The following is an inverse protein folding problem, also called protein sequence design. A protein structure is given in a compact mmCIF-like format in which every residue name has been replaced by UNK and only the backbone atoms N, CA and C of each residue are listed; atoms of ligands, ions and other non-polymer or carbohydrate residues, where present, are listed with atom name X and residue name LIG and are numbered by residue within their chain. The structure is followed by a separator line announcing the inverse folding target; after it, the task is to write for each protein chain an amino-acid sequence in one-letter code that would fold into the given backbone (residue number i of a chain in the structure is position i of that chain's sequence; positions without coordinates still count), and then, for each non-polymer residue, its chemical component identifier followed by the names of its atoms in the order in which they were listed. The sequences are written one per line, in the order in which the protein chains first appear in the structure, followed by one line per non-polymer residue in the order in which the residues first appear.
data_IF_252432738950
#
_entry.id   IF_252432738950
#
_cell.length_a   1.000
_cell.length_b   1.000
_cell.length_c   1.000
_cell.angle_alpha   90.00
_cell.angle_beta   90.00
_cell.angle_gamma   90.00
#
_symmetry.space_group_name_H-M   'P 1'
#
loop_
_entity.id
_entity.type
_entity.pdbx_description
1 polymer ?
#
# COMPACT_ATOMS: atom_id res chain seq x y z
N UNK A 1 -70.25 26.68 -0.49
CA UNK A 1 -68.70 27.32 -0.45
C UNK A 1 -68.00 25.79 -0.92
N UNK A 2 -67.70 26.80 -2.07
CA UNK A 2 -66.98 25.43 -3.06
C UNK A 2 -65.53 25.69 -2.78
N UNK A 3 -65.05 24.81 -2.89
CA UNK A 3 -64.00 23.93 -2.86
C UNK A 3 -63.43 23.38 -4.44
N UNK A 4 -62.30 23.85 -5.25
CA UNK A 4 -61.85 23.63 -6.53
C UNK A 4 -60.58 22.98 -6.30
N UNK A 5 -60.47 21.79 -6.78
CA UNK A 5 -59.41 21.25 -7.05
C UNK A 5 -58.11 21.72 -8.36
N UNK A 6 -57.19 22.12 -7.49
CA UNK A 6 -55.80 22.13 -8.56
C UNK A 6 -55.21 20.94 -8.64
N UNK A 7 -55.31 20.04 -10.18
CA UNK A 7 -55.07 19.42 -10.93
C UNK A 7 -53.67 19.45 -11.31
N UNK A 8 -52.41 19.48 -10.55
CA UNK A 8 -51.46 19.95 -11.74
C UNK A 8 -50.57 19.22 -12.33
N UNK A 9 -50.65 19.38 -13.68
CA UNK A 9 -50.20 18.54 -14.98
C UNK A 9 -48.40 18.26 -14.16
N UNK A 10 -47.66 16.81 -14.31
CA UNK A 10 -46.82 16.25 -14.61
C UNK A 10 -46.34 16.25 -15.53
N UNK A 11 -45.98 17.29 -16.23
CA UNK A 11 -45.36 17.16 -18.04
C UNK A 11 -43.81 15.81 -17.68
N UNK A 12 -43.95 14.73 -17.94
CA UNK A 12 -42.67 13.75 -18.16
C UNK A 12 -42.17 14.51 -19.43
N UNK A 13 -41.03 15.10 -19.07
CA UNK A 13 -40.19 15.38 -20.44
C UNK A 13 -39.23 14.19 -20.38
N UNK A 14 -39.65 13.40 -21.56
CA UNK A 14 -38.53 12.35 -21.76
C UNK A 14 -37.53 12.83 -22.04
N UNK A 15 -36.42 12.76 -21.24
CA UNK A 15 -35.14 12.98 -21.36
C UNK A 15 -33.91 12.41 -22.40
N UNK A 16 -34.29 12.82 -23.61
CA UNK A 16 -33.18 11.68 -25.21
C UNK A 16 -32.16 11.83 -24.26
N UNK A 17 -31.79 10.32 -24.05
CA UNK A 17 -30.40 9.58 -23.45
C UNK A 17 -29.83 10.38 -24.82
N UNK A 18 -28.85 11.30 -24.64
CA UNK A 18 -28.31 11.21 -25.71
C UNK A 18 -26.70 10.65 -25.83
N UNK A 19 -26.32 9.93 -26.83
CA UNK A 19 -26.00 9.29 -27.24
C UNK A 19 -24.36 9.93 -26.47
N UNK A 20 -23.61 8.71 -25.75
CA UNK A 20 -22.08 9.19 -24.64
C UNK A 20 -20.96 9.02 -26.10
N UNK A 21 -20.82 9.86 -26.14
CA UNK A 21 -19.54 10.70 -27.21
C UNK A 21 -18.65 9.50 -26.74
N UNK A 22 -18.84 8.05 -26.63
CA UNK A 22 -17.33 7.08 -26.03
C UNK A 22 -16.27 7.65 -27.45
N UNK A 23 -15.38 8.41 -26.46
CA UNK A 23 -14.16 9.13 -26.96
C UNK A 23 -13.90 7.72 -27.09
N UNK A 24 -12.86 7.63 -28.56
CA UNK A 24 -12.30 6.71 -29.28
C UNK A 24 -11.31 6.10 -27.74
N UNK A 25 -10.80 4.50 -27.38
CA UNK A 25 -10.01 4.31 -26.14
C UNK A 25 -8.79 4.25 -26.91
N UNK A 26 -7.84 4.81 -26.26
CA UNK A 26 -6.71 4.86 -26.83
C UNK A 26 -5.84 3.42 -26.69
N UNK A 27 -5.71 2.52 -27.61
CA UNK A 27 -4.91 1.83 -27.83
C UNK A 27 -3.29 1.85 -28.06
N UNK A 28 -2.15 0.89 -27.03
CA UNK A 28 -0.95 1.07 -26.90
C UNK A 28 -0.55 -0.14 -26.92
N UNK A 29 0.75 -0.25 -27.83
CA UNK A 29 1.49 -1.65 -28.09
C UNK A 29 2.56 -1.28 -26.90
N UNK A 30 2.93 -1.66 -26.34
CA UNK A 30 4.42 -1.99 -25.28
C UNK A 30 4.90 -2.91 -25.77
N UNK A 31 6.22 -2.65 -26.19
CA UNK A 31 7.03 -3.74 -26.03
C UNK A 31 8.50 -4.21 -24.97
N UNK A 32 8.69 -4.92 -25.80
CA UNK A 32 9.88 -5.40 -24.51
C UNK A 32 10.90 -6.40 -24.62
N UNK A 33 12.15 -6.54 -24.37
CA UNK A 33 12.81 -7.40 -24.55
C UNK A 33 12.40 -8.90 -23.94
N UNK A 34 11.84 -8.59 -22.66
CA UNK A 34 11.34 -9.91 -21.70
C UNK A 34 10.44 -9.07 -20.82
N UNK A 35 9.24 -10.31 -20.20
CA UNK A 35 7.91 -9.79 -19.60
C UNK A 35 8.49 -10.71 -18.43
N UNK A 36 8.33 -10.48 -17.14
CA UNK A 36 8.42 -11.21 -15.94
C UNK A 36 7.19 -11.72 -15.85
N UNK A 37 6.63 -12.62 -15.60
CA UNK A 37 5.73 -13.27 -15.65
C UNK A 37 5.51 -14.10 -14.01
N UNK A 38 4.21 -13.64 -13.36
CA UNK A 38 4.06 -13.66 -12.32
C UNK A 38 2.62 -15.02 -11.97
N UNK A 39 2.27 -15.54 -10.88
CA UNK A 39 3.32 -16.23 -10.11
C UNK A 39 4.58 -16.86 -10.08
N UNK A 40 4.73 -17.14 -11.33
CA UNK A 40 5.41 -18.42 -12.05
C UNK A 40 7.03 -17.90 -11.69
N UNK A 41 7.28 -16.61 -11.81
CA UNK A 41 8.91 -16.07 -11.89
C UNK A 41 9.45 -16.63 -13.22
N UNK A 42 8.99 -16.76 -14.41
CA UNK A 42 9.31 -17.22 -15.79
C UNK A 42 9.37 -15.90 -16.89
N UNK A 43 10.31 -15.46 -17.27
CA UNK A 43 10.63 -14.73 -18.83
C UNK A 43 9.42 -15.30 -19.78
N UNK A 44 9.00 -14.28 -20.38
CA UNK A 44 8.01 -14.37 -21.62
C UNK A 44 9.40 -13.52 -22.15
N UNK A 45 9.88 -14.14 -23.22
CA UNK A 45 10.97 -13.40 -24.33
C UNK A 45 10.27 -12.77 -25.47
N UNK A 46 10.58 -11.55 -25.92
CA UNK A 46 10.32 -10.47 -26.68
C UNK A 46 8.87 -10.44 -26.44
N UNK A 47 8.75 -9.30 -25.65
CA UNK A 47 7.15 -9.42 -24.84
C UNK A 47 6.59 -8.07 -25.47
N UNK A 48 5.08 -8.63 -25.85
CA UNK A 48 4.14 -7.43 -26.47
C UNK A 48 2.94 -7.28 -25.20
N UNK A 49 2.64 -6.39 -24.60
CA UNK A 49 1.06 -5.92 -24.20
C UNK A 49 0.37 -4.90 -25.03
N UNK A 50 -0.39 -5.50 -25.73
CA UNK A 50 -1.67 -4.47 -25.88
C UNK A 50 -2.23 -4.33 -24.78
N UNK A 51 -2.87 -2.92 -24.79
CA UNK A 51 -3.33 -2.03 -23.87
C UNK A 51 -4.61 -1.37 -24.79
N UNK A 52 -6.10 -1.66 -24.12
CA UNK A 52 -7.36 -0.81 -24.41
C UNK A 52 -7.77 -0.03 -23.34
N UNK A 53 -7.68 1.50 -23.48
CA UNK A 53 -8.06 1.92 -22.28
C UNK A 53 -6.76 2.08 -21.19
N UNK A 54 -7.61 1.61 -19.67
CA UNK A 54 -7.01 1.20 -18.68
C UNK A 54 -6.37 -0.05 -18.62
N UNK A 55 -6.95 -1.04 -19.39
CA UNK A 55 -6.81 -2.52 -19.11
C UNK A 55 -5.84 -3.00 -20.74
N UNK A 56 -5.16 -4.14 -19.87
CA UNK A 56 -4.55 -5.01 -20.37
C UNK A 56 -5.45 -5.95 -21.29
N UNK A 57 -5.11 -5.92 -22.51
CA UNK A 57 -6.63 -6.47 -23.55
C UNK A 57 -5.85 -7.80 -23.77
N UNK A 58 -4.21 -7.89 -23.91
CA UNK A 58 -3.56 -8.98 -24.50
C UNK A 58 -1.89 -9.02 -24.34
N UNK A 59 -1.63 -10.31 -23.74
CA UNK A 59 -0.36 -10.19 -23.23
C UNK A 59 0.81 -11.70 -24.05
N UNK A 60 1.78 -11.67 -24.77
CA UNK A 60 2.21 -12.58 -25.91
C UNK A 60 3.43 -12.35 -25.97
N UNK A 61 4.05 -12.90 -27.62
CA UNK A 61 5.12 -12.04 -28.12
C UNK A 61 4.81 -11.16 -28.98
N UNK A 62 5.80 -10.49 -29.01
CA UNK A 62 5.36 -8.68 -29.54
C UNK A 62 4.89 -9.02 -30.89
N UNK A 63 5.48 -9.82 -32.10
CA UNK A 63 4.97 -10.43 -33.09
C UNK A 63 3.38 -10.42 -33.08
N UNK A 64 3.30 -11.57 -32.32
CA UNK A 64 2.21 -12.07 -31.97
C UNK A 64 0.85 -11.05 -32.07
N UNK A 65 1.14 -10.63 -30.64
CA UNK A 65 0.00 -9.50 -30.41
C UNK A 65 0.20 -8.17 -31.34
N UNK A 66 0.95 -7.68 -32.10
CA UNK A 66 1.15 -6.81 -33.03
C UNK A 66 -0.11 -7.09 -34.30
N UNK A 67 0.10 -8.38 -34.64
CA UNK A 67 -0.98 -9.10 -35.70
C UNK A 67 -2.74 -8.22 -34.98
N UNK A 68 -2.70 -8.19 -33.81
CA UNK A 68 -4.34 -8.36 -32.79
C UNK A 68 -4.38 -6.92 -33.41
N UNK A 69 -3.44 -5.86 -33.14
CA UNK A 69 -3.51 -4.25 -32.79
C UNK A 69 -4.03 -3.72 -33.89
N UNK A 70 -4.95 -3.03 -33.61
CA UNK A 70 -4.96 -1.44 -35.04
C UNK A 70 -3.80 -1.21 -35.78
N UNK A 71 -4.52 -0.67 -36.87
CA UNK A 71 -3.01 -0.86 -37.86
C UNK A 71 -2.68 1.08 -37.79
N UNK A 72 -3.07 1.67 -36.94
CA UNK A 72 -2.53 2.79 -36.16
C UNK A 72 -2.53 2.89 -34.34
N UNK A 73 -1.99 1.70 -34.12
CA UNK A 73 -1.82 1.26 -33.03
C UNK A 73 -0.44 2.35 -32.14
N UNK A 74 -0.33 3.04 -31.32
CA UNK A 74 0.62 3.98 -30.82
C UNK A 74 1.79 2.61 -29.79
N UNK A 75 2.60 2.81 -30.55
CA UNK A 75 4.01 1.36 -30.03
C UNK A 75 4.62 2.32 -28.99
N UNK A 76 5.04 1.93 -27.65
CA UNK A 76 6.22 1.83 -26.97
C UNK A 76 6.74 1.06 -27.20
N UNK A 77 8.13 1.29 -27.80
CA UNK A 77 9.60 -0.04 -27.28
C UNK A 77 10.46 0.45 -26.41
N UNK A 78 10.51 -0.53 -25.77
CA UNK A 78 11.09 -0.28 -24.31
C UNK A 78 12.51 -1.26 -24.64
N UNK A 79 13.13 -1.58 -26.01
CA UNK A 79 14.03 -2.66 -26.39
C UNK A 79 14.37 -3.81 -25.89
N UNK A 80 15.69 -3.83 -24.87
CA UNK A 80 16.07 -4.68 -24.08
C UNK A 80 15.54 -4.58 -22.43
N UNK A 81 14.44 -3.70 -22.38
CA UNK A 81 13.90 -3.52 -20.77
C UNK A 81 13.52 -5.16 -20.10
N UNK A 82 13.81 -5.19 -18.99
CA UNK A 82 12.94 -6.51 -18.26
C UNK A 82 11.24 -5.62 -17.69
N UNK A 83 10.13 -6.10 -18.29
CA UNK A 83 9.13 -5.51 -17.70
C UNK A 83 8.35 -6.45 -16.58
N UNK A 84 7.50 -5.56 -15.82
CA UNK A 84 6.83 -5.98 -14.24
C UNK A 84 5.68 -5.72 -14.74
N UNK A 85 4.85 -6.14 -13.70
CA UNK A 85 3.83 -5.04 -13.00
C UNK A 85 4.20 -4.27 -12.29
N UNK A 86 3.01 -3.07 -12.37
CA UNK A 86 3.56 -2.12 -10.94
C UNK A 86 3.70 -2.77 -9.69
N UNK A 87 4.58 -2.15 -9.12
CA UNK A 87 4.42 -2.52 -7.67
C UNK A 87 3.65 -2.32 -6.72
N UNK A 88 3.85 -3.08 -5.56
CA UNK A 88 2.91 -2.57 -4.68
C UNK A 88 3.45 -2.17 -3.41
N UNK A 89 3.33 -1.54 -2.48
CA UNK A 89 3.53 -1.06 -1.14
C UNK A 89 2.31 -0.90 -0.16
N UNK A 90 2.11 -2.11 0.47
CA UNK A 90 1.09 -2.59 1.78
C UNK A 90 1.31 -1.92 3.27
N UNK A 91 2.21 -1.03 3.20
CA UNK A 91 2.55 0.01 4.49
C UNK A 91 3.18 1.72 3.96
N UNK A 92 2.26 2.11 3.85
CA UNK A 92 2.97 3.83 3.68
C UNK A 92 2.05 4.72 4.09
N UNK A 93 2.40 5.83 4.44
CA UNK A 93 2.46 7.07 5.81
C UNK A 93 2.66 8.23 4.44
N UNK A 94 1.64 8.38 3.62
CA UNK A 94 2.09 9.45 2.61
C UNK A 94 1.38 10.82 3.09
N UNK A 95 0.95 11.22 4.62
CA UNK A 95 0.23 11.72 5.15
C UNK A 95 1.43 12.66 6.65
N UNK A 96 2.24 11.60 6.45
CA UNK A 96 3.59 11.37 7.24
C UNK A 96 5.49 12.49 6.55
N UNK A 97 5.61 13.50 7.21
CA UNK A 97 6.85 13.75 6.64
C UNK A 97 7.40 14.32 8.02
N UNK A 98 8.01 13.19 8.72
CA UNK A 98 8.36 13.43 10.47
C UNK A 98 9.63 14.18 10.10
N UNK A 99 10.12 14.96 10.77
CA UNK A 99 11.21 15.71 10.91
C UNK A 99 12.24 15.24 11.15
N UNK A 100 13.56 15.18 11.49
CA UNK A 100 14.31 15.03 12.13
C UNK A 100 14.61 15.69 13.72
N UNK A 101 14.74 15.23 14.93
CA UNK A 101 15.41 15.38 16.13
C UNK A 101 13.76 15.42 17.19
N UNK A 102 14.23 15.91 18.36
CA UNK A 102 13.85 15.27 19.41
C UNK A 102 11.70 15.54 18.91
N UNK A 103 11.09 15.19 19.66
CA UNK A 103 9.18 15.49 19.70
C UNK A 103 9.47 15.57 18.21
N UNK A 104 10.31 15.03 17.32
CA UNK A 104 9.79 15.17 15.76
C UNK A 104 7.84 15.30 15.21
N UNK A 105 7.85 14.03 16.18
CA UNK A 105 6.00 13.34 15.49
C UNK A 105 5.59 14.87 16.21
N UNK A 106 5.26 14.82 17.20
CA UNK A 106 4.92 15.83 18.18
C UNK A 106 4.87 17.08 17.68
N UNK A 107 5.65 17.82 17.41
CA UNK A 107 5.76 19.19 16.24
C UNK A 107 4.86 19.19 15.00
N UNK A 108 5.28 17.92 14.38
CA UNK A 108 4.46 17.46 12.67
C UNK A 108 3.10 17.62 13.45
N UNK A 109 2.33 17.27 14.50
CA UNK A 109 0.92 17.47 14.39
C UNK A 109 0.52 18.64 14.91
N UNK A 110 1.24 19.70 15.34
CA UNK A 110 1.40 20.96 15.65
C UNK A 110 1.72 22.00 15.04
N UNK A 111 2.41 21.75 14.31
CA UNK A 111 3.14 23.08 13.46
C UNK A 111 2.59 22.94 11.97
N UNK A 112 1.96 21.77 11.49
CA UNK A 112 1.53 21.59 9.95
C UNK A 112 -0.07 21.41 9.87
N UNK A 113 -0.92 22.45 9.16
CA UNK A 113 -2.23 22.48 9.44
C UNK A 113 -2.84 20.81 8.19
N UNK A 114 -3.67 20.48 8.16
CA UNK A 114 -3.85 19.23 7.74
C UNK A 114 -4.43 19.02 6.07
N UNK A 115 -4.60 20.41 5.77
CA UNK A 115 -4.70 21.03 4.25
C UNK A 115 -3.00 21.35 3.96
N UNK A 116 -2.11 21.01 4.44
CA UNK A 116 -0.37 21.62 4.09
C UNK A 116 0.09 19.89 4.52
N UNK A 117 -0.51 19.19 4.96
CA UNK A 117 0.14 18.23 5.27
C UNK A 117 -0.67 16.68 3.68
N UNK A 118 -1.95 17.45 3.28
CA UNK A 118 -2.76 16.95 2.19
C UNK A 118 -1.61 17.17 0.47
N UNK A 119 -1.14 18.32 0.85
CA UNK A 119 -0.61 18.83 -0.31
C UNK A 119 1.25 18.21 -0.18
N UNK A 120 1.31 18.11 0.89
CA UNK A 120 3.03 17.11 1.67
C UNK A 120 2.58 15.65 0.91
N UNK A 121 1.36 15.16 1.50
CA UNK A 121 1.08 13.75 0.78
C UNK A 121 1.13 13.54 -0.81
N UNK A 122 0.24 14.60 -1.19
CA UNK A 122 0.34 14.23 -2.96
C UNK A 122 1.47 14.48 -3.54
N UNK A 123 2.67 15.05 -3.23
CA UNK A 123 3.97 15.22 -3.50
C UNK A 123 4.62 13.76 -3.24
N UNK A 124 4.25 12.68 -2.17
CA UNK A 124 5.32 12.03 -1.55
C UNK A 124 4.31 10.77 -2.58
N UNK A 125 2.99 11.03 -2.80
CA UNK A 125 2.54 9.62 -3.59
C UNK A 125 2.47 9.70 -5.30
N UNK A 126 3.16 11.10 -5.59
CA UNK A 126 3.64 11.40 -7.07
C UNK A 126 5.12 10.84 -7.15
N UNK A 127 6.17 10.95 -5.80
CA UNK A 127 7.60 10.41 -5.68
C UNK A 127 7.54 9.00 -5.81
N UNK A 128 6.32 8.29 -5.12
CA UNK A 128 6.19 6.94 -5.12
C UNK A 128 5.48 6.18 -6.17
N UNK A 129 4.74 6.77 -7.26
CA UNK A 129 4.40 6.45 -8.22
C UNK A 129 5.71 6.72 -9.06
N UNK A 130 6.16 7.60 -9.70
CA UNK A 130 7.26 7.52 -10.53
C UNK A 130 8.49 6.91 -9.66
N UNK A 131 8.58 6.01 -8.77
CA UNK A 131 9.49 5.35 -8.01
C UNK A 131 8.84 3.71 -9.06
N UNK A 132 7.68 3.35 -9.31
CA UNK A 132 6.98 2.38 -10.24
C UNK A 132 6.28 1.63 -8.86
N UNK A 133 5.75 2.01 -7.84
CA UNK A 133 5.03 1.98 -6.94
C UNK A 133 3.85 2.43 -7.46
N UNK A 134 2.69 1.44 -8.38
CA UNK A 134 1.51 1.97 -9.00
C UNK A 134 0.25 1.34 -7.84
N UNK A 135 0.43 1.09 -6.63
CA UNK A 135 -0.79 0.76 -5.60
C UNK A 135 -0.17 0.79 -4.57
N UNK A 136 -0.73 1.70 -3.43
CA UNK A 136 -0.29 1.70 -2.15
C UNK A 136 -1.61 1.39 -1.31
N UNK A 137 -1.42 1.01 0.13
CA UNK A 137 -2.43 0.47 1.00
C UNK A 137 -1.49 2.04 2.04
N UNK A 138 -2.29 2.91 1.99
CA UNK A 138 -2.07 3.77 3.20
C UNK A 138 -2.25 3.64 4.94
N UNK A 139 -1.79 3.06 5.56
CA UNK A 139 -2.52 2.52 6.96
C UNK A 139 -2.91 3.31 8.01
N UNK A 140 -2.35 4.55 8.00
CA UNK A 140 -2.78 5.74 8.96
C UNK A 140 -2.57 7.05 8.03
N UNK A 141 -3.53 7.92 8.42
CA UNK A 141 -2.89 9.77 7.97
C UNK A 141 -2.20 10.31 9.10
N UNK A 142 -1.80 9.68 10.40
CA UNK A 142 -0.71 10.08 11.13
C UNK A 142 -1.66 11.63 11.82
N UNK A 143 -2.67 11.35 11.97
CA UNK A 143 -3.44 12.66 12.56
C UNK A 143 -3.84 14.07 11.62
N UNK A 144 -3.84 13.32 10.27
CA UNK A 144 -4.23 14.75 9.50
C UNK A 144 -5.90 13.86 9.48
N UNK A 145 -6.57 13.82 9.80
CA UNK A 145 -7.75 13.33 9.56
C UNK A 145 -8.60 12.43 8.87
N UNK A 146 -9.06 12.73 7.78
CA UNK A 146 -9.71 12.51 6.38
C UNK A 146 -8.70 12.45 5.40
N UNK A 147 -7.45 13.10 5.53
CA UNK A 147 -6.53 13.57 4.03
C UNK A 147 -6.04 12.68 3.20
N UNK A 148 -6.20 11.40 3.47
CA UNK A 148 -5.86 10.06 2.97
C UNK A 148 -6.82 9.62 1.65
N UNK A 149 -8.41 10.16 2.57
CA UNK A 149 -9.62 9.65 1.63
C UNK A 149 -9.36 10.54 0.14
N UNK A 150 -9.19 11.93 1.05
CA UNK A 150 -9.15 12.99 -0.05
C UNK A 150 -8.24 12.98 -0.94
N UNK A 151 -7.13 12.60 -0.96
CA UNK A 151 -5.87 12.37 -1.14
C UNK A 151 -6.49 11.33 -2.37
N UNK A 152 -6.63 10.04 -2.01
CA UNK A 152 -7.18 8.84 -2.85
C UNK A 152 -8.12 9.32 -3.83
N UNK A 153 -9.59 9.91 -3.19
CA UNK A 153 -10.34 10.90 -4.56
C UNK A 153 -9.90 11.77 -5.18
N UNK A 154 -9.16 12.53 -5.10
CA UNK A 154 -8.71 12.99 -5.77
C UNK A 154 -7.33 12.90 -7.26
N UNK A 155 -6.80 11.71 -6.93
CA UNK A 155 -5.87 10.57 -7.95
C UNK A 155 -7.15 9.90 -8.48
N UNK A 156 -7.64 9.41 -7.86
CA UNK A 156 -9.29 8.54 -8.51
C UNK A 156 -9.43 9.77 -9.42
N UNK A 157 -10.09 10.94 -9.31
CA UNK A 157 -10.60 11.96 -10.10
C UNK A 157 -9.20 12.88 -11.66
N UNK A 158 -8.09 12.52 -11.36
CA UNK A 158 -7.11 12.69 -11.93
C UNK A 158 -7.15 14.22 -11.73
N UNK A 159 -7.29 14.28 -10.64
CA UNK A 159 -6.88 15.82 -10.33
C UNK A 159 -5.39 16.31 -9.46
N UNK A 160 -4.80 14.99 -9.33
CA UNK A 160 -3.20 14.86 -8.89
C UNK A 160 -2.78 13.86 -9.49
N UNK A 161 -1.37 13.39 -9.57
CA UNK A 161 -1.13 12.00 -9.97
C UNK A 161 -0.34 11.04 -8.79
N UNK A 162 -1.02 10.35 -8.60
CA UNK A 162 -0.05 9.32 -7.64
C UNK A 162 -0.65 7.67 -7.79
N UNK A 163 -0.62 6.69 -7.04
CA UNK A 163 -0.64 5.63 -7.15
C UNK A 163 -2.06 5.10 -6.98
N UNK A 164 -3.01 4.11 -7.02
CA UNK A 164 -3.73 3.30 -6.32
C UNK A 164 -3.89 3.49 -5.00
N UNK A 165 -4.71 3.87 -4.25
CA UNK A 165 -4.60 4.05 -3.03
C UNK A 165 -5.88 2.92 -2.25
N UNK A 166 -5.59 2.48 -1.72
CA UNK A 166 -6.52 2.07 -0.29
C UNK A 166 -5.84 2.93 1.16
N UNK A 167 -7.03 3.18 1.81
CA UNK A 167 -6.70 4.20 2.80
C UNK A 167 -7.27 3.60 3.87
N UNK A 168 -6.40 3.82 5.48
CA UNK A 168 -6.80 3.23 6.61
C UNK A 168 -7.77 4.73 7.76
N UNK A 169 -7.23 5.51 7.11
CA UNK A 169 -7.72 6.68 7.98
C UNK A 169 -6.94 6.92 9.36
N UNK A 170 -8.21 6.90 10.35
CA UNK A 170 -6.99 6.71 11.45
C UNK A 170 -7.03 5.65 12.01
N UNK A 171 -5.50 5.49 12.95
CA UNK A 171 -5.20 4.35 13.23
C UNK A 171 -6.08 4.34 15.18
N UNK A 172 -6.70 3.13 15.58
CA UNK A 172 -6.98 2.52 16.09
C UNK A 172 -6.46 2.22 17.65
N UNK A 173 -6.06 2.74 18.70
CA UNK A 173 -5.65 2.65 19.83
C UNK A 173 -5.67 2.64 21.48
N UNK A 174 -5.51 1.88 22.29
CA UNK A 174 -6.35 1.59 23.42
C UNK A 174 -5.72 3.50 24.30
N UNK A 175 -6.98 4.00 24.77
CA UNK A 175 -6.33 4.89 25.97
C UNK A 175 -5.35 5.26 26.18
N UNK A 176 -4.38 6.28 26.52
CA UNK A 176 -3.09 6.65 27.05
C UNK A 176 -1.88 5.69 26.81
N UNK A 177 -2.31 4.77 25.34
CA UNK A 177 -0.83 4.03 24.62
C UNK A 177 -0.45 4.63 23.74
N UNK A 178 -0.96 5.36 22.75
CA UNK A 178 -0.27 6.69 21.48
C UNK A 178 -0.69 7.62 21.96
N UNK A 179 0.55 8.12 22.66
CA UNK A 179 0.86 9.70 23.01
C UNK A 179 2.30 9.57 22.27
N UNK A 180 2.22 11.15 21.81
CA UNK A 180 3.28 11.82 21.10
C UNK A 180 4.43 11.85 22.54
N UNK A 181 5.76 11.24 22.50
CA UNK A 181 6.89 11.27 23.78
C UNK A 181 7.09 12.52 23.81
N UNK A 182 7.12 12.99 25.42
CA UNK A 182 7.99 13.98 25.86
C UNK A 182 6.97 14.98 26.07
N UNK A 183 5.69 14.76 25.91
CA UNK A 183 4.45 15.75 26.08
C UNK A 183 4.09 15.77 27.53
N UNK A 184 4.23 17.20 27.82
CA UNK A 184 3.36 16.55 29.20
C UNK A 184 1.85 16.49 29.32
N UNK A 185 1.85 15.53 30.46
CA UNK A 185 0.11 15.15 30.06
C UNK A 185 -0.83 16.50 30.86
N UNK A 186 -0.14 17.76 31.26
CA UNK A 186 -0.76 18.69 31.51
C UNK A 186 -1.64 19.69 30.01
N UNK A 187 -0.98 19.22 28.98
CA UNK A 187 -1.37 19.25 27.71
C UNK A 187 -2.69 19.02 27.23
N UNK A 188 -3.69 19.33 27.65
CA UNK A 188 -5.13 18.60 27.64
C UNK A 188 -5.25 18.77 26.06
N UNK A 189 -6.20 17.57 25.28
CA UNK A 189 -6.54 17.93 23.93
C UNK A 189 -5.49 18.04 22.86
N UNK A 190 -4.19 17.44 23.39
CA UNK A 190 -3.19 17.27 22.62
C UNK A 190 -3.64 16.16 20.85
N UNK A 191 -3.03 16.94 19.82
CA UNK A 191 -3.81 15.70 18.75
C UNK A 191 -2.91 14.77 18.66
N UNK A 192 -3.58 13.22 18.22
CA UNK A 192 -3.11 12.52 18.76
C UNK A 192 -2.95 11.55 16.98
N UNK A 193 -2.47 10.66 16.72
CA UNK A 193 -2.58 10.32 14.79
C UNK A 193 -3.48 9.35 14.88
N UNK A 194 -3.54 8.19 16.14
CA UNK A 194 -4.57 7.75 16.48
C UNK A 194 -6.21 7.97 17.04
N UNK A 195 -7.35 7.18 16.57
CA UNK A 195 -8.99 6.99 17.59
C UNK A 195 -8.12 6.65 18.88
N UNK A 196 -8.32 7.24 19.67
CA UNK A 196 -8.29 6.38 21.39
C UNK A 196 -9.35 5.95 21.61
N UNK A 197 -9.64 4.66 22.02
CA UNK A 197 -11.04 3.56 22.34
C UNK A 197 -10.49 3.35 23.70
N UNK A 198 -11.62 2.68 24.22
CA UNK A 198 -11.35 2.09 25.89
C UNK A 198 -12.78 1.08 25.80
N UNK A 199 -12.90 0.04 25.61
CA UNK A 199 -13.93 -1.21 25.72
C UNK A 199 -14.49 -1.13 24.18
N UNK A 200 -14.94 -2.07 24.24
CA UNK A 200 -15.46 -3.16 23.10
C UNK A 200 -16.63 -1.74 22.30
N UNK A 201 -17.35 -1.29 22.76
CA UNK A 201 -18.33 -0.43 22.36
C UNK A 201 -17.74 0.85 21.67
N UNK A 202 -16.70 1.12 22.32
CA UNK A 202 -15.91 2.31 21.84
C UNK A 202 -15.05 1.81 20.51
N UNK A 203 -14.43 0.92 20.41
CA UNK A 203 -13.70 0.10 19.27
C UNK A 203 -15.03 0.11 17.93
N UNK A 204 -16.34 -0.38 18.36
CA UNK A 204 -17.47 -0.88 17.41
C UNK A 204 -18.02 0.96 16.77
N UNK A 205 -18.01 1.72 17.92
CA UNK A 205 -18.33 3.08 17.14
C UNK A 205 -17.00 3.66 16.40
N UNK A 206 -16.27 3.48 16.27
CA UNK A 206 -14.46 4.02 15.54
C UNK A 206 -14.53 2.80 14.71
N UNK A 207 -14.37 2.12 14.58
CA UNK A 207 -14.57 1.35 13.55
C UNK A 207 -15.94 1.92 12.84
N UNK A 208 -17.18 1.92 12.66
CA UNK A 208 -18.05 2.40 11.77
C UNK A 208 -17.74 3.70 11.77
N UNK A 209 -16.89 4.27 12.19
CA UNK A 209 -16.54 5.83 12.05
C UNK A 209 -16.25 6.15 11.14
N UNK A 210 -14.78 5.75 10.90
CA UNK A 210 -13.68 5.63 10.01
C UNK A 210 -14.69 4.54 8.82
N UNK A 211 -15.19 3.56 8.49
CA UNK A 211 -15.80 2.81 7.35
C UNK A 211 -16.57 4.08 6.53
N UNK A 212 -17.74 5.42 7.42
CA UNK A 212 -18.05 5.93 6.88
C UNK A 212 -17.85 6.85 6.65
N UNK A 213 -16.68 7.85 7.38
CA UNK A 213 -15.72 8.20 6.40
C UNK A 213 -14.76 8.01 5.40
N UNK A 214 -15.22 6.65 4.71
CA UNK A 214 -14.66 6.47 3.48
C UNK A 214 -12.86 5.60 3.99
N UNK A 215 -13.06 4.91 4.77
CA UNK A 215 -12.15 4.28 5.28
C UNK A 215 -12.18 2.74 4.37
N UNK A 216 -11.05 1.97 3.81
CA UNK A 216 -11.24 0.94 2.78
C UNK A 216 -10.61 -0.32 3.56
N UNK A 217 -9.58 0.02 5.18
CA UNK A 217 -9.19 -1.13 5.92
C UNK A 217 -9.32 -0.16 7.27
N UNK A 218 -8.91 -1.46 7.92
CA UNK A 218 -8.96 -0.68 9.79
C UNK A 218 -7.43 -0.89 10.18
N UNK A 219 -6.88 0.07 10.60
CA UNK A 219 -5.77 -0.23 11.12
C UNK A 219 -5.71 -0.24 13.16
N UNK A 220 -5.39 -1.24 13.46
CA UNK A 220 -5.00 -1.33 14.85
C UNK A 220 -4.29 -1.25 15.72
N UNK A 221 -3.46 -0.80 16.67
CA UNK A 221 -2.22 -0.98 17.59
C UNK A 221 -2.83 -2.21 18.67
N UNK A 222 -2.19 -3.06 18.38
CA UNK A 222 -2.69 -4.50 19.11
C UNK A 222 -1.23 -4.13 20.43
N UNK A 223 -0.34 -3.70 20.20
CA UNK A 223 0.77 -3.43 21.07
C UNK A 223 1.62 -1.58 20.91
N UNK A 224 1.94 -1.14 21.79
CA UNK A 224 2.84 -0.01 21.30
C UNK A 224 4.84 -0.11 21.74
N UNK A 225 4.50 -0.33 23.45
CA UNK A 225 5.65 -0.95 23.77
C UNK A 225 5.36 -1.84 24.97
N UNK A 226 3.91 -1.84 25.19
CA UNK A 226 3.51 -3.37 25.85
C UNK A 226 2.33 -3.25 25.02
N UNK A 227 1.36 -4.81 25.23
CA UNK A 227 0.09 -5.00 24.48
C UNK A 227 -0.92 -3.23 25.19
N UNK A 228 -1.88 -3.26 24.16
CA UNK A 228 -2.98 -2.55 24.35
C UNK A 228 -4.12 -2.63 24.16
N UNK A 229 -4.60 -3.23 23.31
CA UNK A 229 -6.36 -3.56 22.77
C UNK A 229 -6.10 -4.94 23.27
N UNK A 230 -7.00 -5.23 24.05
CA UNK A 230 -7.48 -6.76 24.52
C UNK A 230 -7.81 -7.55 22.89
N UNK A 231 -8.09 -8.77 23.42
CA UNK A 231 -8.15 -9.66 22.07
C UNK A 231 -9.59 -9.51 21.99
N UNK A 232 -10.85 -9.10 22.79
CA UNK A 232 -12.51 -8.90 22.86
C UNK A 232 -12.43 -7.62 22.12
N UNK A 233 -11.90 -6.84 22.22
CA UNK A 233 -11.66 -5.33 21.63
C UNK A 233 -11.28 -5.57 20.60
N UNK A 234 -9.82 -6.36 19.92
CA UNK A 234 -9.44 -6.73 18.49
C UNK A 234 -10.75 -7.52 17.73
N UNK A 235 -11.38 -7.98 18.33
CA UNK A 235 -12.28 -9.05 17.92
C UNK A 235 -13.08 -8.56 17.37
N UNK A 236 -13.63 -7.47 18.20
CA UNK A 236 -14.88 -6.43 17.62
C UNK A 236 -14.75 -5.64 16.70
N UNK A 237 -13.28 -5.09 16.47
CA UNK A 237 -12.80 -4.37 15.42
C UNK A 237 -13.26 -5.07 13.91
N UNK A 238 -12.43 -6.53 14.20
CA UNK A 238 -12.40 -7.36 12.84
C UNK A 238 -13.73 -7.40 12.50
N UNK A 239 -14.74 -8.24 13.52
CA UNK A 239 -16.47 -8.41 13.33
C UNK A 239 -16.90 -7.53 12.19
N UNK A 240 -16.94 -6.31 12.85
CA UNK A 240 -17.03 -4.80 12.13
C UNK A 240 -16.82 -4.34 10.61
N UNK A 241 -15.35 -4.71 11.15
CA UNK A 241 -14.38 -4.69 9.49
C UNK A 241 -15.36 -5.24 8.17
N UNK A 242 -14.67 -6.84 8.54
CA UNK A 242 -15.35 -7.75 7.85
C UNK A 242 -16.76 -7.48 7.12
N UNK A 243 -17.39 -7.80 8.33
CA UNK A 243 -18.77 -7.15 7.99
C UNK A 243 -19.32 -6.31 7.09
N UNK A 244 -18.45 -5.24 7.00
CA UNK A 244 -18.25 -4.83 5.77
C UNK A 244 -17.52 -4.69 4.51
N UNK A 245 -16.83 -5.50 4.36
CA UNK A 245 -15.73 -5.99 3.32
C UNK A 245 -14.50 -5.48 3.73
N UNK A 246 -14.15 -4.94 4.82
CA UNK A 246 -13.04 -4.30 5.12
C UNK A 246 -11.65 -5.22 5.71
N UNK A 247 -10.53 -4.92 5.46
CA UNK A 247 -9.53 -5.78 5.83
C UNK A 247 -8.81 -5.33 7.20
N UNK A 248 -8.22 -5.95 7.96
CA UNK A 248 -7.87 -5.25 9.20
C UNK A 248 -6.49 -5.67 9.64
N UNK A 249 -5.72 -4.44 9.38
CA UNK A 249 -3.83 -4.19 9.88
C UNK A 249 -3.72 -4.26 11.00
N UNK A 250 -3.15 -4.59 11.86
CA UNK A 250 -2.64 -4.74 13.29
C UNK A 250 -1.16 -4.71 13.21
N UNK A 251 -0.68 -3.36 13.84
CA UNK A 251 0.82 -3.28 14.46
C UNK A 251 0.77 -4.17 15.75
N UNK A 252 1.81 -4.62 15.41
CA UNK A 252 2.31 -6.06 16.52
C UNK A 252 3.76 -6.20 16.34
N UNK A 253 4.42 -5.90 17.51
CA UNK A 253 5.72 -6.11 17.41
C UNK A 253 6.53 -6.99 18.70
N UNK A 254 5.53 -6.57 19.55
CA UNK A 254 5.76 -7.71 20.55
C UNK A 254 5.15 -9.20 20.42
N UNK A 255 5.73 -10.65 20.51
CA UNK A 255 5.19 -11.60 20.94
C UNK A 255 3.94 -12.11 21.56
N UNK A 256 3.57 -11.06 22.50
CA UNK A 256 2.29 -11.16 23.01
C UNK A 256 1.22 -10.58 22.16
N UNK A 257 1.26 -9.22 21.72
CA UNK A 257 0.80 -8.08 20.92
C UNK A 257 0.36 -8.76 19.33
N UNK A 258 1.63 -9.94 18.61
CA UNK A 258 1.04 -10.67 17.72
C UNK A 258 0.40 -11.59 17.73
N UNK A 259 0.33 -12.52 19.08
CA UNK A 259 -0.83 -13.50 19.36
C UNK A 259 -2.16 -12.78 19.54
N UNK A 260 -2.13 -11.76 20.01
CA UNK A 260 -3.36 -11.19 20.57
C UNK A 260 -4.22 -10.93 19.20
N UNK A 261 -3.37 -9.75 18.57
CA UNK A 261 -3.55 -9.98 17.20
C UNK A 261 -4.36 -10.91 16.16
N UNK A 262 -3.44 -12.01 16.35
CA UNK A 262 -4.13 -13.56 14.97
C UNK A 262 -4.71 -13.88 15.95
N UNK A 263 -4.97 -14.14 17.38
CA UNK A 263 -5.91 -14.96 17.80
C UNK A 263 -7.57 -13.77 17.57
N UNK A 264 -7.47 -12.71 17.75
CA UNK A 264 -8.76 -11.56 17.31
C UNK A 264 -9.16 -11.89 15.71
N UNK A 265 -8.11 -12.20 14.92
CA UNK A 265 -8.31 -12.94 13.64
C UNK A 265 -8.46 -11.60 12.31
N UNK A 266 -7.38 -10.59 12.55
CA UNK A 266 -7.19 -9.67 11.83
C UNK A 266 -5.96 -10.31 10.67
N UNK A 267 -5.99 -9.79 9.44
CA UNK A 267 -5.60 -10.48 8.00
C UNK A 267 -4.10 -10.12 8.22
N UNK A 268 -3.58 -8.90 8.22
CA UNK A 268 -2.14 -9.03 8.50
C UNK A 268 -1.72 -8.56 10.00
N UNK A 269 -0.40 -8.66 10.34
CA UNK A 269 0.97 -8.11 11.19
C UNK A 269 1.74 -7.17 10.59
N UNK A 270 1.36 -6.25 10.87
CA UNK A 270 2.94 -5.27 10.29
C UNK A 270 4.23 -4.79 11.60
N UNK A 271 4.82 -5.02 11.09
CA UNK A 271 6.07 -5.36 11.61
C UNK A 271 6.64 -6.69 11.72
N UNK A 272 5.62 -6.88 12.74
CA UNK A 272 6.22 -8.49 13.54
C UNK A 272 7.48 -8.66 13.72
N UNK A 273 8.32 -7.95 14.44
CA UNK A 273 9.99 -8.21 14.72
C UNK A 273 9.78 -8.74 15.20
N UNK A 274 9.39 -9.18 16.55
CA UNK A 274 9.19 -9.55 18.03
C UNK A 274 8.52 -11.58 17.66
N UNK A 275 7.87 -11.58 16.83
CA UNK A 275 7.14 -12.85 16.34
C UNK A 275 8.29 -14.27 16.59
N UNK A 276 7.82 -14.68 17.26
CA UNK A 276 8.48 -16.01 17.62
C UNK A 276 7.49 -17.35 16.16
N UNK A 277 8.15 -18.40 16.81
CA UNK A 277 7.51 -19.59 16.05
C UNK A 277 5.97 -20.07 16.06
N UNK A 278 5.75 -19.68 17.54
CA UNK A 278 4.68 -20.36 17.77
C UNK A 278 3.57 -19.18 17.05
N UNK A 279 4.00 -17.81 16.99
CA UNK A 279 3.00 -17.03 16.81
C UNK A 279 3.02 -17.01 15.11
N UNK A 280 4.14 -17.35 14.44
CA UNK A 280 4.38 -17.85 12.78
C UNK A 280 3.61 -18.77 12.27
N UNK A 281 3.50 -20.18 13.62
CA UNK A 281 2.63 -21.00 13.03
C UNK A 281 1.30 -20.31 13.24
N UNK A 282 0.39 -20.00 14.43
CA UNK A 282 -0.57 -19.30 13.99
C UNK A 282 -0.80 -18.38 13.27
N UNK A 283 -0.10 -17.52 12.71
CA UNK A 283 -0.61 -16.77 11.52
C UNK A 283 -0.79 -17.74 10.26
N UNK A 284 0.31 -18.58 10.16
CA UNK A 284 0.50 -19.64 8.90
C UNK A 284 -1.11 -20.74 9.22
N UNK A 285 -1.69 -20.55 9.60
CA UNK A 285 -2.75 -21.77 9.92
C UNK A 285 -4.11 -20.67 9.86
N UNK A 286 -3.90 -19.49 10.35
CA UNK A 286 -5.14 -18.21 9.83
C UNK A 286 -4.66 -17.51 8.55
N UNK A 287 -3.81 -17.88 7.65
CA UNK A 287 -3.22 -17.40 6.36
C UNK A 287 -3.61 -15.81 6.83
N UNK A 288 -2.47 -14.80 7.86
CA UNK A 288 -3.05 -14.06 8.01
C UNK A 288 -1.57 -13.37 7.89
N UNK A 289 -1.07 -12.47 7.03
CA UNK A 289 0.01 -12.10 6.11
C UNK A 289 1.01 -11.42 7.46
N UNK A 290 2.47 -11.21 6.84
CA UNK A 290 3.16 -10.49 7.55
C UNK A 290 3.67 -9.43 6.33
N UNK A 291 3.71 -8.17 7.02
CA UNK A 291 4.19 -6.74 6.12
C UNK A 291 5.47 -6.40 7.18
N UNK A 292 6.51 -6.70 6.89
CA UNK A 292 8.18 -6.55 8.11
C UNK A 292 8.35 -5.22 8.01
N UNK A 293 8.52 -4.34 7.04
CA UNK A 293 8.84 -2.98 7.35
C UNK A 293 10.07 -2.94 7.46
N UNK A 294 11.16 -3.18 6.98
CA UNK A 294 12.70 -3.85 7.48
C UNK A 294 13.44 -2.59 6.74
N UNK A 295 12.73 -1.76 5.65
CA UNK A 295 14.03 -0.68 4.94
C UNK A 295 13.56 1.33 5.97
N UNK A 296 12.63 1.32 6.80
CA UNK A 296 12.38 2.01 7.46
C UNK A 296 13.37 1.98 8.86
N UNK A 297 13.81 0.90 8.99
CA UNK A 297 14.79 0.02 10.66
C UNK A 297 15.88 0.38 9.63
N UNK A 298 16.05 0.10 9.28
CA UNK A 298 17.51 -0.02 8.41
C UNK A 298 18.02 1.18 8.14
N UNK A 299 17.13 1.90 7.03
CA UNK A 299 17.47 4.09 7.67
C UNK A 299 17.62 4.32 8.69
N UNK A 300 16.85 4.11 9.79
CA UNK A 300 16.79 4.38 10.95
C UNK A 300 18.40 4.35 11.77
N UNK A 301 18.72 3.11 11.37
CA UNK A 301 19.85 2.61 11.74
C UNK A 301 21.37 2.90 11.26
N UNK A 302 21.17 3.17 9.82
CA UNK A 302 22.15 3.92 9.02
C UNK A 302 22.22 5.59 9.54
N UNK A 303 21.48 6.09 9.80
CA UNK A 303 21.71 7.85 10.68
C UNK A 303 22.60 7.65 11.51
N UNK A 304 22.53 6.84 12.46
CA UNK A 304 23.80 6.72 13.59
C UNK A 304 24.14 5.23 13.55
N UNK A 305 25.22 4.92 12.87
CA UNK A 305 25.98 3.90 13.44
C UNK A 305 26.67 3.40 14.49
N UNK A 306 27.28 4.52 15.84
CA UNK A 306 27.30 4.11 16.90
C UNK A 306 26.37 3.02 17.73
N UNK A 307 24.80 3.29 17.23
CA UNK A 307 23.33 2.84 17.77
C UNK A 307 23.40 1.42 17.18
N UNK A 308 24.22 1.19 15.80
CA UNK A 308 24.46 -0.90 15.76
C UNK A 308 25.01 -1.28 16.78
N UNK A 309 25.83 -0.75 17.43
CA UNK A 309 26.62 -1.51 17.68
C UNK A 309 26.08 -1.33 19.63
N UNK A 310 25.15 -1.29 19.56
CA UNK A 310 24.62 -0.83 21.14
C UNK A 310 24.02 -2.82 21.10
N UNK A 311 24.66 -3.84 22.40
CA UNK A 311 23.96 -4.80 22.22
C UNK A 311 22.08 -4.81 22.22
N UNK A 312 21.51 -4.26 22.88
CA UNK A 312 20.43 -4.04 22.67
C UNK A 312 19.33 -4.04 20.89
N UNK A 313 19.89 -3.39 20.65
CA UNK A 313 19.94 -2.62 18.64
C UNK A 313 20.34 -4.00 18.02
N UNK A 314 21.55 -4.83 18.29
CA UNK A 314 22.13 -5.62 17.60
C UNK A 314 20.92 -6.82 18.05
N UNK A 315 20.79 -7.23 19.52
CA UNK A 315 19.58 -7.92 19.36
C UNK A 315 18.34 -7.86 18.82
N UNK A 316 17.67 -6.53 18.83
CA UNK A 316 16.40 -6.32 18.02
C UNK A 316 16.69 -6.64 16.30
N UNK A 317 17.82 -6.21 15.66
CA UNK A 317 18.32 -5.88 14.09
C UNK A 317 18.14 -8.25 14.24
N UNK A 318 18.84 -8.97 14.97
CA UNK A 318 18.79 -10.41 14.89
C UNK A 318 17.55 -10.79 14.78
N UNK A 319 16.88 -10.38 16.19
CA UNK A 319 15.48 -11.22 16.21
C UNK A 319 14.37 -10.96 14.88
N UNK A 320 14.40 -9.73 14.35
CA UNK A 320 13.73 -9.18 13.17
C UNK A 320 14.28 -10.11 11.77
N UNK A 321 15.64 -10.19 11.55
CA UNK A 321 15.75 -10.67 10.56
C UNK A 321 15.32 -12.26 11.09
N UNK A 322 15.43 -12.82 12.38
CA UNK A 322 15.01 -14.51 12.79
C UNK A 322 13.77 -14.21 12.46
N UNK A 323 12.85 -13.63 12.89
CA UNK A 323 11.30 -13.46 12.47
C UNK A 323 10.92 -13.60 10.62
N UNK A 324 11.62 -12.92 10.01
CA UNK A 324 11.46 -12.92 8.73
C UNK A 324 11.97 -14.28 7.97
N UNK A 325 12.87 -14.95 8.43
CA UNK A 325 13.53 -16.31 7.75
C UNK A 325 12.47 -16.98 8.66
N UNK A 326 12.28 -17.22 9.70
CA UNK A 326 11.15 -18.22 9.81
C UNK A 326 10.02 -18.02 9.41
N UNK A 327 9.53 -17.13 9.04
CA UNK A 327 8.48 -16.35 8.23
C UNK A 327 8.38 -17.28 7.10
N UNK A 328 9.41 -16.99 6.26
CA UNK A 328 9.63 -17.77 4.71
C UNK A 328 9.33 -19.46 5.35
N UNK A 329 10.51 -20.05 6.37
CA UNK A 329 10.38 -20.85 6.75
C UNK A 329 9.43 -22.28 6.31
N UNK A 330 8.54 -21.26 7.46
CA UNK A 330 6.86 -22.25 7.68
C UNK A 330 6.25 -21.40 6.74
N UNK A 331 6.41 -20.65 5.44
CA UNK A 331 5.21 -20.07 4.95
C UNK A 331 4.33 -20.08 5.31
N UNK A 332 4.78 -18.63 5.88
CA UNK A 332 3.83 -17.49 6.25
C UNK A 332 4.27 -16.61 5.17
N UNK A 333 2.55 -15.89 4.40
CA UNK A 333 3.06 -14.98 3.27
C UNK A 333 3.17 -13.94 3.30
N UNK A 334 4.30 -13.50 2.89
CA UNK A 334 4.98 -12.04 3.16
C UNK A 334 4.61 -11.10 1.88
N UNK A 335 3.67 -9.92 2.43
CA UNK A 335 3.71 -9.01 1.57
C UNK A 335 4.41 -7.49 1.18
N UNK A 336 5.22 -7.22 1.35
CA UNK A 336 5.81 -5.89 0.65
C UNK A 336 5.05 -4.56 1.60
N UNK A 337 5.92 -3.86 2.25
CA UNK A 337 5.16 -2.67 3.02
C UNK A 337 6.62 -1.61 3.33
N UNK A 338 6.83 -0.20 3.03
CA UNK A 338 7.99 0.22 3.62
C UNK A 338 8.26 0.83 4.55
N UNK A 339 6.87 1.38 5.26
CA UNK A 339 6.57 2.41 6.13
C UNK A 339 7.56 3.76 6.15
N UNK A 340 7.17 4.63 4.94
CA UNK A 340 8.38 5.44 4.68
C UNK A 340 6.81 6.56 5.03
N UNK A 341 8.09 7.05 6.40
CA UNK A 341 7.62 8.43 7.04
C UNK A 341 8.15 9.47 7.15
N UNK A 342 9.18 9.39 6.41
CA UNK A 342 10.24 10.73 6.18
C UNK A 342 9.87 11.25 4.71
N UNK A 343 10.29 12.62 4.23
CA UNK A 343 10.65 13.27 2.71
C UNK A 343 11.29 12.42 2.09
N UNK A 344 12.28 11.94 2.84
CA UNK A 344 13.31 10.97 2.17
C UNK A 344 13.26 9.88 1.34
N UNK A 345 12.61 9.21 2.59
CA UNK A 345 11.75 7.57 2.44
C UNK A 345 10.87 7.44 1.45
N UNK A 346 10.14 8.87 1.08
CA UNK A 346 8.91 8.41 -0.17
C UNK A 346 9.58 8.60 -1.46
N UNK A 347 9.46 7.19 -2.33
CA UNK A 347 9.98 6.97 -3.42
C UNK A 347 11.33 6.33 -3.53
N UNK A 348 11.46 5.19 -2.46
CA UNK A 348 12.66 4.68 -1.69
C UNK A 348 12.10 3.64 -1.77
N UNK A 349 10.34 2.98 -1.39
CA UNK A 349 9.81 2.00 -1.29
C UNK A 349 10.51 0.74 -2.27
N UNK A 350 11.31 0.41 -3.08
CA UNK A 350 12.28 -0.55 -3.55
C UNK A 350 13.15 -1.16 -2.36
N UNK A 351 13.73 -0.31 -1.95
CA UNK A 351 15.12 -0.48 -0.78
C UNK A 351 14.06 -1.31 0.53
N UNK A 352 12.49 -2.41 0.47
CA UNK A 352 11.75 -3.39 1.20
C UNK A 352 12.21 -3.91 0.32
N UNK A 353 12.75 -4.28 -1.12
CA UNK A 353 12.47 -5.51 -1.69
C UNK A 353 14.08 -5.74 -1.39
N UNK A 354 15.03 -5.12 -1.73
CA UNK A 354 15.82 -5.38 -0.93
C UNK A 354 16.63 -5.64 0.26
N UNK A 355 15.84 -4.77 1.18
CA UNK A 355 16.15 -6.09 3.09
C UNK A 355 15.48 -6.52 3.01
N UNK A 356 13.86 -7.33 2.17
CA UNK A 356 13.86 -8.71 2.16
C UNK A 356 14.92 -9.72 2.17
N UNK A 357 15.26 -9.47 0.79
CA UNK A 357 16.46 -10.50 0.01
C UNK A 357 17.40 -10.35 0.80
N UNK A 358 18.23 -9.51 1.75
CA UNK A 358 19.25 -9.35 2.63
C UNK A 358 19.09 -10.14 3.55
N UNK A 359 17.95 -10.80 4.12
CA UNK A 359 16.99 -11.62 4.84
C UNK A 359 16.77 -12.66 4.87
N UNK A 360 16.93 -13.53 4.00
CA UNK A 360 17.06 -14.48 3.13
C UNK A 360 15.95 -14.65 2.20
N UNK A 361 14.90 -14.03 1.73
CA UNK A 361 14.18 -14.13 0.61
C UNK A 361 14.94 -13.99 -1.22
N UNK A 362 14.63 -15.15 -1.81
CA UNK A 362 14.86 -14.95 -2.74
C UNK A 362 15.08 -13.56 -3.36
N UNK A 363 15.04 -13.08 -4.91
CA UNK A 363 14.93 -11.67 -5.58
C UNK A 363 13.31 -12.28 -5.92
N UNK A 364 12.66 -13.15 -6.43
CA UNK A 364 11.47 -13.97 -6.82
C UNK A 364 10.21 -13.97 -5.75
N UNK A 365 10.91 -14.46 -4.04
CA UNK A 365 9.89 -13.83 -3.50
C UNK A 365 9.83 -12.52 -2.94
N UNK A 366 11.22 -11.81 -2.73
CA UNK A 366 10.75 -10.19 -2.60
C UNK A 366 9.86 -9.79 -3.73
N UNK A 367 10.03 -10.01 -4.97
CA UNK A 367 9.06 -9.42 -5.85
C UNK A 367 7.70 -9.96 -6.00
N UNK A 368 7.13 -11.40 -5.87
CA UNK A 368 6.08 -11.46 -5.32
C UNK A 368 5.29 -10.53 -4.07
N UNK A 369 6.24 -10.69 -3.06
CA UNK A 369 5.68 -9.42 -1.63
C UNK A 369 4.60 -8.76 -2.14
N UNK A 370 5.61 -7.93 -3.33
CA UNK A 370 5.48 -6.19 -3.82
C UNK A 370 4.53 -6.65 -4.96
N UNK A 371 3.87 -7.42 -5.36
CA UNK A 371 2.94 -8.16 -6.37
C UNK A 371 1.95 -8.75 -5.91
N UNK A 372 1.96 -10.54 -6.39
CA UNK A 372 1.31 -10.92 -6.20
C UNK A 372 0.52 -11.29 -4.83
N UNK A 373 1.38 -11.14 -4.02
CA UNK A 373 0.82 -11.45 -2.19
C UNK A 373 0.49 -10.21 -1.75
N UNK A 374 0.98 -8.84 -1.96
CA UNK A 374 0.25 -7.64 -2.18
C UNK A 374 -1.19 -7.53 -2.52
N UNK A 375 -1.24 -7.93 -3.97
CA UNK A 375 -2.61 -7.84 -4.69
C UNK A 375 -3.61 -8.78 -3.65
N UNK A 376 -2.98 -10.06 -3.15
CA UNK A 376 -4.13 -10.95 -2.37
C UNK A 376 -4.21 -9.90 -1.24
N UNK A 377 -3.09 -9.56 -0.55
CA UNK A 377 -3.63 -8.82 0.96
C UNK A 377 -4.80 -7.49 0.70
N UNK A 378 -4.63 -7.25 -0.36
CA UNK A 378 -5.52 -5.74 -0.68
C UNK A 378 -6.43 -6.02 -1.23
N UNK A 379 -6.96 -7.51 -1.30
CA UNK A 379 -8.39 -8.17 -1.76
C UNK A 379 -8.36 -7.56 -3.53
N UNK A 380 -7.39 -7.52 -3.95
CA UNK A 380 -7.43 -7.12 -5.53
C UNK A 380 -6.69 -7.95 -6.75
N UNK A 381 -6.59 -8.89 -6.18
CA UNK A 381 -5.67 -9.94 -7.11
C UNK A 381 -6.11 -9.52 -9.33
N UNK A 382 -7.44 -9.67 -9.15
CA UNK A 382 -8.34 -9.63 -10.06
C UNK A 382 -8.13 -8.11 -11.08
N UNK A 383 -7.52 -7.12 -10.50
CA UNK A 383 -6.97 -5.74 -10.69
C UNK A 383 -5.52 -5.21 -10.82
N UNK A 384 -4.72 -6.05 -10.16
CA UNK A 384 -3.03 -5.54 -10.28
C UNK A 384 -2.61 -6.99 -10.03
N UNK A 385 -1.24 -6.47 -9.38
CA UNK A 385 -0.42 -7.52 -8.97
C UNK A 385 0.78 -8.85 -10.48
N UNK A 386 -0.16 -8.68 -11.67
CA UNK A 386 0.54 -9.70 -12.42
C UNK A 386 0.11 -8.80 -14.28
N UNK A 387 0.36 -8.70 -14.90
CA UNK A 387 0.61 -8.49 -16.34
C UNK A 387 -0.16 -9.99 -16.94
N UNK A 388 -1.31 -9.41 -16.67
CA UNK A 388 -2.65 -10.19 -17.67
C UNK A 388 -3.74 -9.64 -17.88
N UNK A 389 -4.89 -10.32 -18.79
CA UNK A 389 -5.63 -9.88 -19.54
C UNK A 389 -6.17 -9.02 -18.62
N UNK A 390 -7.10 -8.30 -18.74
CA UNK A 390 -8.65 -7.80 -17.67
C UNK A 390 -7.85 -6.82 -16.69
N UNK A 391 -6.61 -7.01 -16.55
CA UNK A 391 -6.01 -6.38 -15.32
C UNK A 391 -5.54 -4.84 -15.82
N UNK A 392 -5.69 -4.06 -14.82
CA UNK A 392 -4.88 -2.64 -14.72
C UNK A 392 -3.70 -2.67 -15.93
N UNK A 393 -3.79 -1.75 -16.59
CA UNK A 393 -2.24 -1.66 -16.87
C UNK A 393 -1.21 -0.83 -16.68
N UNK A 394 -0.56 -1.44 -15.41
CA UNK A 394 -0.23 -0.84 -14.05
C UNK A 394 1.20 -1.44 -14.43
N UNK A 395 2.31 -0.93 -15.28
CA UNK A 395 3.79 -1.56 -15.38
C UNK A 395 4.62 -0.61 -15.29
N UNK A 396 5.87 -1.41 -14.93
CA UNK A 396 7.27 -0.92 -14.52
C UNK A 396 7.75 -1.62 -15.53
N UNK A 397 8.76 -0.90 -15.75
CA UNK A 397 10.38 -1.80 -16.79
C UNK A 397 11.81 -0.95 -16.22
N UNK A 398 12.75 -2.00 -16.08
CA UNK A 398 14.33 -1.59 -15.40
C UNK A 398 15.21 -2.21 -16.56
N UNK A 399 16.47 -2.01 -16.41
CA UNK A 399 17.54 -2.53 -16.78
C UNK A 399 18.16 -3.32 -16.40
N UNK A 400 18.53 -4.62 -17.09
CA UNK A 400 18.95 -5.55 -15.87
C UNK A 400 18.20 -6.52 -15.85
N UNK A 401 18.85 -7.85 -14.95
CA UNK A 401 17.50 -8.72 -14.22
C UNK A 401 17.29 -8.78 -12.98
N UNK A 402 16.31 -8.38 -12.40
CA UNK A 402 15.57 -8.57 -11.53
C UNK A 402 15.23 -9.59 -10.40
N UNK A 403 15.35 -10.32 -11.16
CA UNK A 403 16.09 -12.17 -10.89
C UNK A 403 17.35 -12.10 -10.21
N UNK A 404 18.24 -11.70 -10.57
CA UNK A 404 19.58 -11.57 -10.40
C UNK A 404 20.02 -10.65 -9.55
N UNK A 405 19.75 -9.44 -9.87
CA UNK A 405 20.13 -8.32 -8.80
C UNK A 405 18.74 -7.36 -8.77
N UNK A 406 17.73 -7.72 -7.17
CA UNK A 406 16.98 -6.91 -7.21
C UNK A 406 17.42 -5.34 -6.87
N UNK A 407 18.28 -4.88 -6.62
CA UNK A 407 18.62 -3.58 -6.66
C UNK A 407 18.16 -2.49 -7.98
N UNK A 408 18.23 -3.60 -8.66
CA UNK A 408 17.62 -2.41 -10.06
C UNK A 408 16.21 -2.12 -10.25
N UNK A 409 15.58 -2.83 -9.16
CA UNK A 409 14.10 -2.17 -8.43
C UNK A 409 14.11 -0.60 -8.20
N UNK A 410 14.82 -0.32 -7.70
CA UNK A 410 15.69 1.18 -7.34
C UNK A 410 15.71 2.28 -8.03
N UNK A 411 15.86 1.75 -9.76
CA UNK A 411 16.17 2.75 -10.70
C UNK A 411 14.83 2.49 -11.57
N UNK A 412 13.64 2.29 -11.70
CA UNK A 412 12.82 1.65 -12.42
C UNK A 412 12.92 3.07 -13.55
N UNK A 413 12.78 2.86 -15.02
CA UNK A 413 13.12 3.38 -16.22
C UNK A 413 11.94 3.95 -16.47
N UNK A 414 10.62 3.21 -16.63
CA UNK A 414 9.53 3.53 -17.14
C UNK A 414 8.16 2.93 -16.09
N UNK A 415 7.47 3.64 -16.32
CA UNK A 415 6.08 3.56 -15.25
C UNK A 415 4.95 3.73 -16.15
N UNK A 416 3.68 2.95 -15.99
CA UNK A 416 2.49 3.06 -17.09
C UNK A 416 1.50 2.95 -15.64
N UNK A 417 0.64 4.13 -15.60
CA UNK A 417 -0.61 3.31 -14.18
C UNK A 417 -1.82 3.72 -15.50
N UNK A 418 -2.94 2.78 -15.00
CA UNK A 418 -4.07 3.08 -15.89
C UNK A 418 -3.67 3.06 -17.72
N UNK A 419 -2.71 2.24 -18.30
CA UNK A 419 -2.56 2.83 -19.84
C UNK A 419 -2.03 4.44 -19.94
N UNK A 420 -1.69 5.29 -18.88
CA UNK A 420 -1.00 6.35 -18.55
C UNK A 420 0.59 6.28 -18.70
N UNK A 421 1.08 6.71 -19.51
CA UNK A 421 2.89 6.43 -19.45
C UNK A 421 2.97 8.08 -18.22
N UNK A 422 3.58 7.57 -16.88
CA UNK A 422 3.93 8.29 -15.91
C UNK A 422 5.26 9.21 -15.97
N UNK A 423 6.00 7.91 -16.29
CA UNK A 423 7.72 8.53 -16.43
C UNK A 423 8.14 7.15 -17.69
N UNK A 424 9.00 7.73 -18.84
CA UNK A 424 9.87 6.87 -19.85
C UNK A 424 11.07 7.86 -19.99
N UNK A 425 11.71 7.09 -19.11
CA UNK A 425 13.78 7.29 -19.60
C UNK A 425 14.52 6.13 -20.59
N UNK A 426 13.36 5.55 -21.26
CA UNK A 426 14.09 4.99 -22.24
C UNK A 426 14.23 5.76 -23.86
N UNK A 427 15.24 5.66 -24.56
CA UNK A 427 15.20 6.41 -25.76
C UNK A 427 14.07 6.26 -26.45
N UNK A 428 13.49 7.15 -27.30
CA UNK A 428 12.35 7.37 -28.06
C UNK A 428 12.84 6.61 -29.62
N UNK A 429 12.23 5.53 -29.65
CA UNK A 429 12.60 5.17 -31.06
C UNK A 429 11.54 5.84 -32.35
#
# INVERSE_FOLDING_TARGET
MLLSPLLGLWSFLARAQSETDVKPQTVILVKAGRLLTLPSGKYLEGAGILIEGERIKQVGRAGEVMKLAPKNVRVIDLGNATVLPGLIDCHTHLMLREPEGPNSYALNLVTKSEAFRALEGAADARSTLEAGFTTVRDVENEGSWYADVALRDAINQGLVEGPRMQVATRGIAAVGQYNPFGISPDLRGFPTGAQMVSGVEDVRRAVREQIGYGADLIKLYADWRNPTLTVEEMHVAVEEAHKAGRKVAAHATTPEGIRNAVTAGVDSIEHGHGADRQNLEMMKAKGVYLVPTLSVIDAEFAKDPATREDPQAKKFLENMQQAVRQAKDLGVTIADGSDAARAELHGRNADELVAMTQRGLTPIEAIRAATTNAAELLAWPDRVGSVEAGKYADLIAVEGDPLEDVTVLRNVKFVMKGGKVIRNGFPAN
#
